data_IF_303531606432
#
_entry.id   IF_303531606432
#
_cell.length_a   1.000
_cell.length_b   1.000
_cell.length_c   1.000
_cell.angle_alpha   90.00
_cell.angle_beta   90.00
_cell.angle_gamma   90.00
#
_symmetry.space_group_name_H-M   'P 1'
#
loop_
_entity.id
_entity.type
_entity.pdbx_description
1 polymer ?
#
# COMPACT_ATOMS: atom_id res chain seq x y z
N UNK A 1 62.07 7.89 0.94
CA UNK A 1 60.76 6.86 0.00
C UNK A 1 59.75 6.36 1.06
N UNK A 2 59.04 7.44 1.10
CA UNK A 2 57.64 6.96 1.95
C UNK A 2 56.86 6.34 0.60
N UNK A 3 56.55 4.65 0.94
CA UNK A 3 55.88 4.57 0.70
C UNK A 3 54.18 4.90 1.23
N UNK A 4 53.41 5.16 0.46
CA UNK A 4 51.81 5.42 1.03
C UNK A 4 51.53 4.20 0.85
N UNK A 5 51.17 3.63 2.03
CA UNK A 5 50.15 2.12 2.23
C UNK A 5 48.65 2.81 1.91
N UNK A 6 48.40 2.53 0.63
CA UNK A 6 46.96 2.33 0.20
C UNK A 6 46.12 1.32 1.04
N UNK A 7 45.75 1.66 2.02
CA UNK A 7 45.34 0.56 3.16
C UNK A 7 43.38 0.53 2.04
N UNK A 8 43.31 -0.82 1.08
CA UNK A 8 41.79 -0.48 0.60
C UNK A 8 40.76 -1.48 1.52
N UNK A 9 40.09 -0.82 2.67
CA UNK A 9 39.41 -1.60 3.55
C UNK A 9 38.22 -1.42 2.92
N UNK A 10 37.67 -2.19 1.91
CA UNK A 10 36.47 -2.42 1.59
C UNK A 10 35.30 -2.64 2.62
N UNK A 11 34.33 -1.19 2.90
CA UNK A 11 33.32 -2.09 3.94
C UNK A 11 32.26 -2.38 3.63
N UNK A 12 31.92 -3.87 3.42
CA UNK A 12 31.19 -4.43 2.90
C UNK A 12 29.88 -4.40 4.08
N UNK A 13 29.23 -3.81 3.28
CA UNK A 13 27.95 -2.90 3.98
C UNK A 13 26.93 -3.82 3.32
N UNK A 14 27.21 -5.12 3.90
CA UNK A 14 25.95 -5.93 3.25
C UNK A 14 25.27 -6.42 4.71
N UNK A 15 23.42 -6.79 4.29
CA UNK A 15 23.35 -6.79 5.81
C UNK A 15 23.30 -8.22 6.07
N UNK A 16 23.51 -8.83 7.14
CA UNK A 16 24.09 -10.24 7.28
C UNK A 16 23.13 -11.21 7.17
N UNK A 17 23.61 -11.83 6.30
CA UNK A 17 22.72 -13.23 6.00
C UNK A 17 21.48 -13.83 6.93
N UNK A 18 21.80 -14.02 8.70
CA UNK A 18 20.81 -14.24 9.52
C UNK A 18 19.74 -13.59 9.48
N UNK A 19 19.49 -12.35 9.45
CA UNK A 19 18.81 -10.89 9.51
C UNK A 19 17.65 -11.31 8.26
N UNK A 20 18.34 -11.44 6.94
CA UNK A 20 17.35 -11.74 5.99
C UNK A 20 16.30 -12.71 6.36
N UNK A 21 17.36 -14.38 7.01
CA UNK A 21 16.50 -15.51 6.75
C UNK A 21 15.48 -15.84 7.59
N UNK A 22 15.57 -14.77 9.45
CA UNK A 22 14.97 -14.46 10.17
C UNK A 22 13.82 -13.47 9.81
N UNK A 23 13.83 -13.01 8.81
CA UNK A 23 12.98 -12.06 8.36
C UNK A 23 12.14 -12.32 7.47
N UNK A 24 12.33 -13.99 6.69
CA UNK A 24 12.18 -14.24 5.56
C UNK A 24 10.93 -15.43 6.62
N UNK A 25 11.60 -16.10 7.67
CA UNK A 25 10.57 -17.02 8.75
C UNK A 25 9.47 -16.33 9.13
N UNK A 26 10.18 -15.01 9.70
CA UNK A 26 8.76 -14.16 10.40
C UNK A 26 7.41 -13.94 9.25
N UNK A 27 8.06 -13.62 7.98
CA UNK A 27 7.25 -13.39 6.43
C UNK A 27 6.47 -14.63 6.57
N UNK A 28 6.90 -15.91 6.12
CA UNK A 28 6.17 -17.03 6.22
C UNK A 28 5.60 -17.51 7.85
N UNK A 29 5.38 -17.07 8.78
CA UNK A 29 4.68 -17.03 9.97
C UNK A 29 3.42 -16.29 9.66
N UNK A 30 4.05 -14.88 9.48
CA UNK A 30 2.37 -14.16 8.94
C UNK A 30 1.40 -14.38 8.37
N UNK A 31 2.29 -15.44 6.93
CA UNK A 31 1.28 -15.84 5.45
C UNK A 31 0.42 -17.05 6.65
N UNK A 32 1.32 -17.88 7.53
CA UNK A 32 0.74 -18.80 7.51
C UNK A 32 -0.86 -18.49 9.07
N UNK A 33 -0.26 -17.33 9.51
CA UNK A 33 -1.12 -16.71 10.35
C UNK A 33 -2.37 -16.24 9.56
N UNK A 34 -2.30 -15.43 8.51
CA UNK A 34 -3.70 -15.04 7.71
C UNK A 34 -4.22 -15.85 7.10
N UNK A 35 -3.77 -17.79 6.78
CA UNK A 35 -4.19 -18.18 6.56
C UNK A 35 -5.49 -19.24 7.32
N UNK A 36 -4.72 -19.00 8.50
CA UNK A 36 -5.16 -19.95 9.60
C UNK A 36 -6.37 -18.86 10.64
N UNK A 37 -5.90 -17.55 9.83
CA UNK A 37 -7.42 -16.82 10.49
C UNK A 37 -8.46 -16.85 9.65
N UNK A 38 -8.19 -16.72 8.04
CA UNK A 38 -9.31 -16.87 7.06
C UNK A 38 -9.94 -18.26 7.05
N UNK A 39 -9.74 -19.39 7.80
CA UNK A 39 -9.72 -20.48 8.44
C UNK A 39 -10.63 -20.38 9.47
N UNK A 40 -9.99 -20.50 10.60
CA UNK A 40 -10.69 -20.15 12.21
C UNK A 40 -11.63 -19.13 11.99
N UNK A 41 -11.43 -18.19 11.89
CA UNK A 41 -12.44 -16.95 12.18
C UNK A 41 -13.75 -16.72 11.96
N UNK A 42 -13.73 -17.32 10.50
CA UNK A 42 -15.17 -16.90 10.51
C UNK A 42 -16.50 -18.36 10.90
N UNK A 43 -15.62 -19.82 11.41
CA UNK A 43 -16.71 -20.46 11.97
C UNK A 43 -16.94 -19.87 13.43
N UNK A 44 -15.77 -19.05 13.92
CA UNK A 44 -15.87 -18.92 15.29
C UNK A 44 -16.62 -17.79 15.57
N UNK A 45 -17.01 -16.73 14.71
CA UNK A 45 -17.70 -15.80 14.22
C UNK A 45 -19.28 -16.10 14.01
N UNK A 46 -19.39 -16.97 13.17
CA UNK A 46 -20.79 -17.20 12.97
C UNK A 46 -21.32 -17.91 14.14
N UNK A 47 -20.93 -18.76 15.09
CA UNK A 47 -20.78 -19.35 16.34
C UNK A 47 -21.24 -18.04 17.16
N UNK A 48 -21.14 -16.92 17.11
CA UNK A 48 -21.38 -15.93 18.11
C UNK A 48 -22.96 -15.01 17.28
N UNK A 49 -23.44 -15.71 16.06
CA UNK A 49 -24.82 -15.36 15.59
C UNK A 49 -24.85 -14.06 14.84
N UNK A 50 -23.57 -13.82 15.06
CA UNK A 50 -23.09 -12.39 13.68
C UNK A 50 -23.78 -12.57 12.26
N UNK A 51 -24.72 -11.02 11.66
CA UNK A 51 -24.62 -11.30 10.33
C UNK A 51 -23.54 -11.41 9.32
N UNK A 52 -23.45 -12.26 8.45
CA UNK A 52 -22.66 -12.47 7.19
C UNK A 52 -21.48 -10.90 7.21
N UNK A 53 -22.52 -9.82 6.66
CA UNK A 53 -21.69 -8.48 6.37
C UNK A 53 -20.89 -8.06 7.10
N UNK A 54 -21.24 -8.05 8.83
CA UNK A 54 -20.41 -7.79 9.76
C UNK A 54 -19.05 -8.67 9.67
N UNK A 55 -19.37 -10.17 9.06
CA UNK A 55 -18.22 -11.20 9.61
C UNK A 55 -17.16 -10.13 8.31
N UNK A 56 -17.47 -10.13 7.46
CA UNK A 56 -16.83 -9.81 5.97
C UNK A 56 -16.13 -8.72 6.21
N UNK A 57 -16.32 -7.35 7.23
CA UNK A 57 -15.72 -6.48 7.14
C UNK A 57 -14.62 -6.74 8.24
N UNK A 58 -14.92 -7.60 9.49
CA UNK A 58 -14.19 -7.76 10.43
C UNK A 58 -12.95 -9.16 9.84
N UNK A 59 -13.04 -9.58 8.76
CA UNK A 59 -12.07 -10.22 7.92
C UNK A 59 -11.49 -9.21 7.62
N UNK A 60 -11.78 -8.49 6.68
CA UNK A 60 -11.22 -7.72 5.70
C UNK A 60 -10.50 -6.71 6.71
N UNK A 61 -10.79 -6.31 7.49
CA UNK A 61 -10.09 -4.97 8.82
C UNK A 61 -8.85 -6.55 9.60
N UNK A 62 -9.01 -7.77 9.46
CA UNK A 62 -7.90 -8.50 10.10
C UNK A 62 -6.61 -8.91 9.22
N UNK A 63 -6.75 -8.43 7.60
CA UNK A 63 -6.49 -9.41 6.59
C UNK A 63 -5.53 -8.17 5.99
N UNK A 64 -6.18 -6.72 6.50
CA UNK A 64 -5.40 -5.47 6.27
C UNK A 64 -4.43 -5.24 7.23
N UNK A 65 -4.96 -5.33 8.33
CA UNK A 65 -3.78 -5.09 9.79
C UNK A 65 -2.20 -5.89 9.28
N UNK A 66 -2.64 -7.48 9.19
CA UNK A 66 -1.69 -8.59 9.03
C UNK A 66 -0.79 -7.84 7.66
N UNK A 67 -1.60 -7.72 6.77
CA UNK A 67 -0.98 -7.02 5.40
C UNK A 67 0.24 -6.22 5.75
N UNK A 68 -0.84 -5.08 6.62
CA UNK A 68 0.44 -3.81 6.67
C UNK A 68 1.82 -3.87 7.62
N UNK A 69 1.70 -5.08 8.89
CA UNK A 69 2.35 -5.26 9.16
C UNK A 69 3.55 -6.17 8.60
N UNK A 70 2.98 -7.42 7.70
CA UNK A 70 4.25 -7.91 6.29
C UNK A 70 4.64 -7.23 5.79
N UNK A 71 4.04 -5.55 4.84
CA UNK A 71 4.30 -4.81 4.54
C UNK A 71 5.48 -3.66 4.98
N UNK A 72 5.54 -3.56 6.15
CA UNK A 72 6.40 -2.88 6.72
C UNK A 72 7.48 -3.89 7.64
N UNK A 73 7.82 -5.07 7.59
CA UNK A 73 9.21 -5.41 7.99
C UNK A 73 9.62 -5.90 6.59
N UNK A 74 8.94 -6.03 5.37
CA UNK A 74 9.78 -5.91 4.15
C UNK A 74 10.60 -4.44 3.37
N UNK A 75 9.51 -3.79 4.19
CA UNK A 75 10.41 -2.07 3.94
C UNK A 75 11.38 -1.99 4.83
N UNK A 76 11.21 -2.67 6.57
CA UNK A 76 12.18 -2.18 7.28
C UNK A 76 13.66 -3.19 6.96
N UNK A 77 13.38 -4.18 6.99
CA UNK A 77 14.52 -5.27 6.77
C UNK A 77 15.20 -5.70 5.35
N UNK A 78 14.00 -6.32 4.25
CA UNK A 78 14.50 -6.81 3.08
C UNK A 78 14.84 -5.50 2.22
N UNK A 79 14.14 -4.43 1.81
CA UNK A 79 14.98 -3.05 1.27
C UNK A 79 15.69 -2.49 2.18
N UNK A 80 16.79 -2.65 3.21
CA UNK A 80 17.44 -2.50 3.18
C UNK A 80 17.16 -0.87 4.38
N UNK A 81 15.64 -0.72 4.30
CA UNK A 81 15.60 1.06 5.10
C UNK A 81 15.75 1.11 5.85
N UNK A 82 15.50 0.40 7.25
CA UNK A 82 16.28 0.61 8.61
C UNK A 82 17.31 0.83 8.92
N UNK A 83 18.73 -0.05 8.09
CA UNK A 83 20.04 -0.10 8.01
C UNK A 83 20.51 1.13 6.97
N UNK A 84 20.16 1.84 6.34
CA UNK A 84 20.22 2.93 5.69
C UNK A 84 20.68 4.24 6.40
N UNK A 85 21.08 5.53 5.92
CA UNK A 85 21.02 6.85 6.51
C UNK A 85 19.17 7.34 6.25
N UNK A 86 19.70 8.21 7.56
CA UNK A 86 18.24 9.60 7.68
C UNK A 86 17.56 10.04 6.17
N UNK A 87 18.48 10.15 5.35
CA UNK A 87 18.25 10.64 3.91
C UNK A 87 17.24 9.92 3.16
N UNK A 88 17.76 8.24 3.26
CA UNK A 88 17.29 7.72 2.62
C UNK A 88 15.83 7.43 3.50
N UNK A 89 15.68 7.09 4.65
CA UNK A 89 14.52 6.82 5.56
C UNK A 89 13.89 8.04 5.58
N UNK A 90 13.73 9.15 4.87
CA UNK A 90 13.13 10.31 4.68
C UNK A 90 12.65 10.22 3.59
N UNK A 91 13.17 9.57 2.20
CA UNK A 91 12.61 9.11 0.85
C UNK A 91 11.65 8.44 1.10
N UNK A 92 12.24 6.97 1.51
CA UNK A 92 11.08 6.04 1.70
C UNK A 92 9.98 6.37 2.33
N UNK A 93 9.89 6.97 2.72
CA UNK A 93 8.57 7.66 4.36
C UNK A 93 7.72 8.27 3.16
N UNK A 94 8.46 9.49 2.05
CA UNK A 94 8.33 10.64 1.38
C UNK A 94 7.65 9.95 0.03
N UNK A 95 8.17 8.62 -0.58
CA UNK A 95 7.58 7.73 -1.42
C UNK A 95 6.54 6.76 -0.85
N UNK A 96 6.07 6.80 0.08
CA UNK A 96 4.94 5.98 0.52
C UNK A 96 4.06 7.20 0.81
N UNK A 97 3.98 8.21 1.06
CA UNK A 97 3.26 9.21 1.15
C UNK A 97 2.44 9.45 -0.35
N UNK A 98 3.88 9.40 -0.60
CA UNK A 98 3.33 9.82 -2.58
C UNK A 98 2.57 8.84 -3.33
N UNK A 99 2.86 7.20 -2.70
CA UNK A 99 1.93 6.14 -3.18
C UNK A 99 0.48 6.58 -2.51
N UNK A 100 0.16 6.67 -1.49
CA UNK A 100 -1.63 7.28 -1.02
C UNK A 100 -1.79 8.14 -1.76
N UNK A 101 -1.12 9.22 -2.01
CA UNK A 101 -1.47 10.36 -2.58
C UNK A 101 -2.17 9.59 -4.02
N UNK A 102 -1.22 9.09 -4.66
CA UNK A 102 -1.71 8.22 -5.84
C UNK A 102 -2.88 7.96 -6.18
N UNK A 103 -3.35 6.94 -4.52
CA UNK A 103 -4.09 6.00 -4.63
C UNK A 103 -5.54 6.46 -4.29
N UNK A 104 -5.21 8.66 -3.46
CA UNK A 104 -6.48 9.52 -3.77
C UNK A 104 -6.75 10.14 -4.57
N UNK A 105 -5.51 10.16 -5.22
CA UNK A 105 -6.08 10.61 -6.91
C UNK A 105 -6.62 9.58 -7.66
N UNK A 106 -6.48 8.25 -7.47
CA UNK A 106 -6.73 7.44 -8.59
C UNK A 106 -8.79 7.51 -8.45
N UNK A 107 -8.63 7.09 -6.75
CA UNK A 107 -9.79 6.83 -6.44
C UNK A 107 -11.35 8.53 -6.72
N UNK A 108 -10.21 9.46 -6.77
CA UNK A 108 -10.85 10.62 -7.35
C UNK A 108 -11.25 10.72 -8.72
N UNK A 109 -10.32 10.06 -9.83
CA UNK A 109 -10.52 10.23 -11.39
C UNK A 109 -11.34 8.57 -11.01
N UNK A 110 -11.63 7.68 -10.73
CA UNK A 110 -12.92 7.02 -10.59
C UNK A 110 -14.16 7.10 -10.57
N UNK A 111 -14.40 8.19 -8.94
CA UNK A 111 -15.76 8.57 -9.11
C UNK A 111 -16.07 9.61 -9.84
N UNK A 112 -15.15 10.23 -10.54
CA UNK A 112 -15.89 11.64 -11.61
C UNK A 112 -16.45 10.51 -12.77
N UNK A 113 -17.77 11.30 -13.02
CA UNK A 113 -18.45 11.14 -14.25
C UNK A 113 -18.10 11.65 -15.37
N UNK A 114 -17.61 11.01 -16.54
CA UNK A 114 -17.21 11.18 -17.86
C UNK A 114 -18.34 11.84 -18.76
N UNK A 115 -18.03 13.33 -17.81
CA UNK A 115 -18.90 14.42 -18.63
C UNK A 115 -18.42 14.90 -20.20
N UNK A 116 -19.12 15.22 -21.34
CA UNK A 116 -19.06 15.33 -22.71
C UNK A 116 -18.51 16.78 -22.52
N UNK A 117 -16.87 16.79 -22.60
CA UNK A 117 -16.52 17.80 -22.63
C UNK A 117 -16.84 18.68 -23.72
N UNK A 118 -17.05 20.12 -23.10
CA UNK A 118 -17.25 21.07 -24.36
C UNK A 118 -16.21 21.07 -25.45
N UNK A 119 -16.20 20.68 -26.39
CA UNK A 119 -15.39 20.47 -27.58
C UNK A 119 -15.50 22.07 -28.38
N UNK A 120 -14.51 22.18 -29.43
CA UNK A 120 -14.88 23.59 -29.94
C UNK A 120 -15.74 23.52 -31.15
N UNK A 121 -16.40 22.28 -31.45
CA UNK A 121 -17.07 21.86 -32.27
C UNK A 121 -18.84 22.41 -32.01
N UNK A 122 -19.46 23.32 -32.63
CA UNK A 122 -20.77 23.37 -32.51
C UNK A 122 -21.79 22.41 -32.36
N UNK A 123 -22.40 22.21 -31.26
CA UNK A 123 -22.81 20.92 -30.51
C UNK A 123 -24.02 20.44 -31.40
N UNK A 124 -23.97 19.40 -31.77
CA UNK A 124 -25.19 18.92 -32.64
C UNK A 124 -26.51 18.79 -31.60
N UNK A 125 -27.66 19.31 -32.04
CA UNK A 125 -28.57 19.46 -31.18
C UNK A 125 -29.48 17.83 -30.81
N UNK A 126 -29.18 17.78 -29.16
CA UNK A 126 -29.21 16.25 -28.92
C UNK A 126 -30.92 16.48 -28.30
N UNK A 127 -31.60 15.32 -28.74
CA UNK A 127 -33.08 15.78 -27.99
C UNK A 127 -32.65 15.14 -26.31
N UNK A 128 -31.71 15.10 -25.40
CA UNK A 128 -32.03 15.04 -23.90
C UNK A 128 -31.86 16.34 -23.54
N UNK A 129 -32.25 16.93 -22.33
CA UNK A 129 -32.11 18.28 -21.90
C UNK A 129 -30.93 17.57 -20.87
N UNK A 130 -29.95 18.39 -21.10
CA UNK A 130 -28.78 18.78 -20.05
C UNK A 130 -29.85 19.16 -18.48
N UNK A 131 -29.27 18.42 -17.75
CA UNK A 131 -29.48 19.10 -15.93
C UNK A 131 -28.86 20.43 -15.32
N UNK A 132 -29.73 21.24 -15.98
CA UNK A 132 -29.53 23.26 -15.62
C UNK A 132 -30.48 23.55 -14.99
N UNK A 133 -30.05 22.96 -13.81
CA UNK A 133 -30.38 23.31 -12.61
C UNK A 133 -30.08 25.42 -12.58
N UNK A 134 -31.46 25.86 -12.62
CA UNK A 134 -31.66 27.05 -11.91
C UNK A 134 -30.96 28.20 -12.55
N UNK A 135 -31.40 29.18 -14.17
CA UNK A 135 -31.22 30.16 -13.56
C UNK A 135 -31.78 31.08 -13.59
N UNK A 136 -33.30 31.85 -13.11
CA UNK A 136 -34.20 33.11 -13.29
C UNK A 136 -33.61 33.87 -14.08
N UNK A 137 -33.68 34.77 -14.92
CA UNK A 137 -33.36 35.60 -15.49
C UNK A 137 -33.28 37.29 -14.97
#
# INVERSE_FOLDING_TARGET
MATAQHDHSHSHHIIPMPVLIGNLVLLGFLMGATIWAAQSLPAMLHSSGLPDAQISLIMNIVALTIAFLKAGFVIAIFMGVKYTTKLVKLYAIGGFVWFCLMFIMFADYATRPMEPVHGWEPEIPSALPRNTSEIPD
#
